data_IF_424005764963
#
_entry.id   IF_424005764963
#
_cell.length_a   1.000
_cell.length_b   1.000
_cell.length_c   1.000
_cell.angle_alpha   90.00
_cell.angle_beta   90.00
_cell.angle_gamma   90.00
#
_symmetry.space_group_name_H-M   'P 1'
#
loop_
_entity.id
_entity.type
_entity.pdbx_description
1 polymer ?
#
# COMPACT_ATOMS: atom_id res chain seq x y z
N UNK A 1 -10.84 16.42 -19.93
CA UNK A 1 -10.62 15.03 -19.18
C UNK A 1 -9.10 14.64 -19.07
N UNK A 2 -9.20 15.61 -17.62
CA UNK A 2 -7.51 15.70 -17.29
C UNK A 2 -6.49 14.97 -17.19
N UNK A 3 -5.44 15.69 -17.98
CA UNK A 3 -4.09 15.45 -17.25
C UNK A 3 -3.66 13.78 -16.84
N UNK A 4 -3.28 12.76 -17.96
CA UNK A 4 -2.59 11.46 -18.03
C UNK A 4 -0.75 11.75 -17.47
N UNK A 5 -0.23 11.44 -16.25
CA UNK A 5 0.77 11.41 -15.88
C UNK A 5 1.42 10.20 -16.16
N UNK A 6 2.66 10.70 -17.03
CA UNK A 6 3.89 9.82 -17.42
C UNK A 6 3.55 8.86 -17.55
N UNK A 7 4.11 8.17 -18.90
CA UNK A 7 4.60 7.44 -19.36
C UNK A 7 6.21 7.19 -19.75
N UNK A 8 6.62 6.78 -18.48
CA UNK A 8 8.61 6.48 -18.47
C UNK A 8 8.34 5.23 -19.06
N UNK A 9 9.30 4.97 -20.11
CA UNK A 9 9.10 3.42 -20.50
C UNK A 9 10.77 2.80 -20.21
N UNK A 10 10.97 3.36 -19.31
CA UNK A 10 12.16 2.66 -18.22
C UNK A 10 12.28 1.94 -16.55
N UNK A 11 10.75 1.78 -16.11
CA UNK A 11 11.10 1.03 -14.81
C UNK A 11 9.54 1.10 -14.92
N UNK A 12 8.58 0.36 -15.50
CA UNK A 12 6.78 0.52 -15.00
C UNK A 12 7.19 -0.01 -13.35
N UNK A 13 7.04 0.76 -12.59
CA UNK A 13 6.64 0.83 -11.08
C UNK A 13 5.34 1.56 -11.27
N UNK A 14 4.17 1.12 -11.21
CA UNK A 14 2.58 1.75 -10.93
C UNK A 14 2.95 1.64 -9.51
N UNK A 15 1.97 3.07 -8.92
CA UNK A 15 1.44 3.14 -7.64
C UNK A 15 -0.11 3.08 -7.60
N UNK A 16 -0.34 2.02 -6.50
CA UNK A 16 -1.70 2.26 -6.14
C UNK A 16 -2.10 2.74 -4.67
N UNK A 17 -3.82 3.34 -4.52
CA UNK A 17 -3.72 3.42 -3.04
C UNK A 17 -5.36 3.24 -3.07
N UNK A 18 -5.40 2.65 -2.02
CA UNK A 18 -6.79 1.97 -0.97
C UNK A 18 -6.62 2.71 0.07
N UNK A 19 -7.79 2.46 0.33
CA UNK A 19 -8.54 2.80 2.23
C UNK A 19 -8.01 1.40 3.14
N UNK A 20 -8.02 1.89 3.71
CA UNK A 20 -8.11 0.34 4.75
C UNK A 20 -8.54 0.42 6.34
N UNK A 21 -9.80 -0.20 6.71
CA UNK A 21 -10.29 0.62 8.04
C UNK A 21 -9.44 0.34 9.30
N UNK A 22 -9.48 0.82 10.36
CA UNK A 22 -8.50 0.94 11.42
C UNK A 22 -9.05 0.00 11.61
N UNK A 23 -10.06 -1.00 12.03
CA UNK A 23 -10.07 -2.07 12.35
C UNK A 23 -8.82 -3.24 11.85
N UNK A 24 -9.06 -3.09 10.62
CA UNK A 24 -8.02 -4.22 9.53
C UNK A 24 -6.86 -3.45 9.80
N UNK A 25 -6.08 -2.48 9.59
CA UNK A 25 -4.91 -2.03 9.73
C UNK A 25 -3.88 -2.16 10.79
N UNK A 26 -4.67 -2.21 11.87
CA UNK A 26 -3.99 -2.63 13.11
C UNK A 26 -3.65 -4.02 13.14
N UNK A 27 -4.29 -4.97 12.39
CA UNK A 27 -3.70 -6.47 12.30
C UNK A 27 -2.92 -6.62 10.99
N UNK A 28 -3.43 -6.12 10.02
CA UNK A 28 -2.02 -5.42 8.89
C UNK A 28 -0.82 -5.02 9.51
N UNK A 29 -0.82 -3.93 10.07
CA UNK A 29 0.51 -3.42 10.73
C UNK A 29 1.11 -4.54 11.62
N UNK A 30 0.32 -5.53 12.39
CA UNK A 30 1.05 -6.37 13.44
C UNK A 30 1.27 -5.50 14.78
N UNK A 31 1.66 -6.59 15.76
CA UNK A 31 2.91 -6.13 16.71
C UNK A 31 3.77 -5.17 16.52
N UNK A 32 3.98 -3.79 16.82
CA UNK A 32 5.35 -3.54 16.62
C UNK A 32 5.50 -3.53 14.78
N UNK A 33 4.62 -3.74 14.56
CA UNK A 33 4.46 -3.09 12.58
C UNK A 33 5.58 -4.34 12.33
N UNK A 34 5.38 -5.29 12.72
CA UNK A 34 6.48 -6.55 12.01
C UNK A 34 5.48 -7.30 11.04
N UNK A 35 4.25 -7.10 10.65
CA UNK A 35 3.20 -7.90 9.83
C UNK A 35 3.54 -7.16 8.35
N UNK A 36 3.57 -5.75 8.47
CA UNK A 36 3.80 -4.86 7.66
C UNK A 36 5.37 -4.93 6.55
N UNK A 37 5.89 -4.71 8.01
CA UNK A 37 8.00 -5.14 7.31
C UNK A 37 8.01 -6.76 6.36
N UNK A 38 7.08 -7.37 6.88
CA UNK A 38 7.31 -8.91 6.51
C UNK A 38 6.36 -8.56 4.79
N UNK A 39 5.17 -7.73 4.79
CA UNK A 39 4.61 -7.86 3.94
C UNK A 39 5.17 -6.53 2.79
N UNK A 40 6.22 -5.63 3.27
CA UNK A 40 6.87 -4.78 2.48
C UNK A 40 8.41 -6.06 1.83
N UNK A 41 8.68 -6.72 3.23
CA UNK A 41 9.84 -7.55 2.30
C UNK A 41 9.10 -8.41 1.46
N UNK A 42 7.96 -9.26 1.71
CA UNK A 42 7.66 -10.46 0.85
C UNK A 42 7.18 -9.57 -0.59
N UNK A 43 7.31 -8.52 -0.86
CA UNK A 43 6.42 -8.28 -2.11
C UNK A 43 7.19 -7.29 -2.82
N UNK A 44 7.91 -6.95 -2.34
CA UNK A 44 9.49 -5.87 -2.33
C UNK A 44 9.12 -4.68 -3.07
N UNK A 45 7.74 -4.62 -2.42
CA UNK A 45 6.94 -2.99 -2.89
C UNK A 45 7.11 -2.26 -1.59
N UNK A 46 6.91 -0.92 -2.11
CA UNK A 46 7.01 0.37 -1.36
C UNK A 46 5.96 0.76 -0.88
N UNK A 47 5.59 0.15 0.82
CA UNK A 47 4.28 0.86 1.07
C UNK A 47 4.37 1.79 2.10
N UNK A 48 3.52 2.52 1.45
CA UNK A 48 2.96 3.75 2.71
C UNK A 48 1.59 4.03 3.48
N UNK A 49 2.02 3.86 4.42
CA UNK A 49 0.65 3.95 5.61
C UNK A 49 0.76 5.83 5.66
N UNK A 50 -0.45 6.55 4.92
CA UNK A 50 -0.83 8.11 5.38
C UNK A 50 -1.44 7.69 6.60
N UNK A 51 -1.60 9.42 7.45
CA UNK A 51 -1.62 9.63 8.73
C UNK A 51 -3.80 9.00 8.46
N UNK A 52 -3.88 8.92 9.79
CA UNK A 52 -5.23 9.02 9.89
C UNK A 52 -6.17 10.00 10.08
N UNK A 53 -6.74 10.29 8.92
CA UNK A 53 -7.64 11.39 8.76
C UNK A 53 -7.95 11.59 9.84
N UNK A 54 -8.44 12.97 10.77
CA UNK A 54 -9.04 12.90 11.91
C UNK A 54 -10.65 12.89 11.86
N UNK A 55 -10.97 11.97 12.46
CA UNK A 55 -12.34 11.15 12.66
C UNK A 55 -12.69 10.06 11.55
N UNK A 56 -11.60 9.63 10.94
CA UNK A 56 -11.84 8.44 9.61
C UNK A 56 -11.45 7.21 10.78
N UNK A 57 -12.17 6.37 10.81
CA UNK A 57 -11.86 4.98 11.10
C UNK A 57 -11.53 4.23 9.97
N UNK A 58 -10.61 4.97 9.16
CA UNK A 58 -9.41 4.53 7.52
C UNK A 58 -8.43 4.89 7.60
N UNK A 59 -7.67 4.46 7.22
CA UNK A 59 -6.63 4.65 6.89
C UNK A 59 -6.05 4.84 5.43
N UNK A 60 -5.64 5.43 4.64
CA UNK A 60 -4.88 5.81 3.06
C UNK A 60 -3.54 4.48 3.18
N UNK A 61 -3.64 3.92 2.38
CA UNK A 61 -2.42 3.23 2.30
C UNK A 61 -1.77 3.10 0.69
N UNK A 62 -0.59 3.84 0.41
CA UNK A 62 0.35 3.96 -1.14
C UNK A 62 0.50 2.51 -1.24
N UNK A 63 0.64 1.96 -2.47
CA UNK A 63 2.06 0.88 -2.57
C UNK A 63 2.31 1.26 -3.91
N UNK A 64 3.49 1.42 -4.08
CA UNK A 64 4.67 1.74 -4.88
C UNK A 64 5.57 0.58 -5.39
N UNK A 65 5.46 0.21 -6.70
CA UNK A 65 6.35 -1.12 -6.91
C UNK A 65 6.12 -1.54 -8.32
N UNK A 66 6.56 -2.41 -8.98
CA UNK A 66 6.09 -3.91 -9.86
C UNK A 66 4.46 -4.10 -9.81
N UNK A 67 3.93 -3.91 -10.97
CA UNK A 67 2.42 -4.57 -10.96
C UNK A 67 2.58 -5.80 -10.30
N UNK A 68 3.37 -7.17 -9.98
CA UNK A 68 3.98 -8.22 -9.01
C UNK A 68 3.66 -7.84 -8.09
N UNK A 69 4.08 -7.06 -7.84
CA UNK A 69 4.83 -6.67 -6.27
C UNK A 69 3.28 -5.50 -5.43
N UNK A 70 3.02 -5.25 -6.39
CA UNK A 70 1.81 -4.13 -5.79
C UNK A 70 0.45 -5.24 -5.43
N UNK A 71 0.37 -6.25 -6.73
CA UNK A 71 -0.55 -7.03 -6.03
C UNK A 71 -0.05 -8.11 -5.25
N UNK A 72 0.68 -8.93 -5.04
CA UNK A 72 1.05 -9.40 -3.83
C UNK A 72 1.06 -8.64 -2.24
N UNK A 73 1.34 -7.37 -2.55
CA UNK A 73 1.41 -6.48 -1.41
C UNK A 73 0.08 -6.40 -0.38
N UNK A 74 -0.73 -5.74 -1.77
CA UNK A 74 -2.15 -5.71 -1.50
C UNK A 74 -3.15 -7.12 -1.15
N UNK A 75 -2.75 -8.30 -1.98
CA UNK A 75 -3.04 -9.28 -1.38
C UNK A 75 -2.79 -9.90 0.15
N UNK A 76 -1.75 -9.57 0.56
CA UNK A 76 -1.13 -9.94 1.75
C UNK A 76 -2.05 -8.99 2.93
N UNK A 77 -1.89 -7.54 2.28
CA UNK A 77 -3.47 -6.68 3.58
C UNK A 77 -4.46 -7.27 3.34
N UNK A 78 -4.72 -7.51 2.54
CA UNK A 78 -6.54 -7.81 2.23
C UNK A 78 -6.74 -9.18 2.75
N UNK A 79 -5.64 -9.90 2.56
CA UNK A 79 -5.29 -11.70 3.49
C UNK A 79 -5.43 -11.56 5.18
#
# INVERSE_FOLDING_TARGET
>A
FSSLPGLDPGAQTSSQEFLVPNDLIGCVIGRQGSKISEIRQMSGAHIKIGNQAEGAGERHVTITGSPVSIALAQYLITA
#
